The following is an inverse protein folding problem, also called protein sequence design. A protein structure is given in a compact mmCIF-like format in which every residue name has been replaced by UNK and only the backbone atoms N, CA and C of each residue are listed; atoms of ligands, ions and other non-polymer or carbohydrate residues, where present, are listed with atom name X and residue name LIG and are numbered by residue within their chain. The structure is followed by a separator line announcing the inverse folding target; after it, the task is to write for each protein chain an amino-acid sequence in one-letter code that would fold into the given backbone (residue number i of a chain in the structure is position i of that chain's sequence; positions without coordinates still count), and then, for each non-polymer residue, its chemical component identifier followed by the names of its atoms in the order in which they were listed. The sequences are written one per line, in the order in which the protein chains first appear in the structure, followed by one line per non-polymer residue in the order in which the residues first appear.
data_IF_116423807209
#
_entry.id   IF_116423807209
#
_cell.length_a   1.000
_cell.length_b   1.000
_cell.length_c   1.000
_cell.angle_alpha   90.00
_cell.angle_beta   90.00
_cell.angle_gamma   90.00
#
_symmetry.space_group_name_H-M   'P 1'
#
loop_
_entity.id
_entity.type
_entity.pdbx_description
1 polymer ?
#
# COMPACT_ATOMS: atom_id res chain seq x y z
N UNK A 1 0.00 -23.79 -3.02
CA UNK A 1 -0.02 -24.38 -1.86
C UNK A 1 0.85 -24.29 -0.62
N UNK A 2 2.70 -23.96 -1.23
CA UNK A 2 3.36 -23.40 0.24
C UNK A 2 3.16 -22.54 0.85
N UNK A 3 2.36 -21.57 0.24
CA UNK A 3 2.27 -19.94 1.06
C UNK A 3 1.05 -20.07 2.02
N UNK A 4 0.42 -21.25 1.96
CA UNK A 4 -0.87 -20.49 3.21
C UNK A 4 -0.28 -21.30 4.30
N UNK A 5 0.77 -22.30 4.55
CA UNK A 5 1.24 -22.54 5.64
C UNK A 5 1.91 -21.41 6.22
N UNK A 6 2.54 -20.97 6.16
CA UNK A 6 2.98 -19.19 7.17
C UNK A 6 2.00 -18.37 7.63
N UNK A 7 0.34 -18.21 7.59
CA UNK A 7 0.07 -17.52 8.27
C UNK A 7 -1.02 -18.56 9.10
N UNK A 8 -0.73 -19.39 9.37
CA UNK A 8 -1.80 -20.48 10.33
C UNK A 8 -0.54 -20.51 11.62
N UNK A 9 0.27 -19.90 11.69
CA UNK A 9 1.52 -19.90 12.73
C UNK A 9 0.99 -18.94 13.73
N UNK A 10 0.47 -17.84 13.48
CA UNK A 10 0.76 -16.52 14.15
C UNK A 10 -0.42 -16.29 15.35
N UNK A 11 -0.80 -16.95 15.37
CA UNK A 11 -2.73 -16.85 16.17
C UNK A 11 -2.24 -17.93 17.11
N UNK A 12 -1.77 -18.50 17.84
CA UNK A 12 -1.50 -19.17 19.07
C UNK A 12 -0.61 -18.90 19.98
N UNK A 13 -0.59 -17.74 20.57
CA UNK A 13 0.42 -17.84 21.81
C UNK A 13 0.24 -16.58 22.57
N UNK A 14 -1.05 -16.13 23.35
CA UNK A 14 -0.82 -15.21 24.43
C UNK A 14 -2.02 -15.70 25.29
N UNK A 15 -1.72 -16.57 26.34
CA UNK A 15 -2.85 -16.54 27.61
C UNK A 15 -1.75 -17.45 28.66
N UNK A 16 -2.02 -16.61 29.47
CA UNK A 16 -1.56 -17.13 31.16
C UNK A 16 -0.21 -16.90 31.94
N UNK A 17 0.23 -16.13 32.75
CA UNK A 17 1.61 -16.08 33.52
C UNK A 17 1.54 -17.06 34.32
N UNK A 18 1.92 -18.43 34.34
CA UNK A 18 2.72 -19.52 34.50
C UNK A 18 3.32 -20.72 33.42
N UNK A 19 3.79 -20.19 32.31
CA UNK A 19 3.54 -21.03 30.99
C UNK A 19 4.27 -22.14 30.72
N UNK A 20 4.33 -23.25 31.65
CA UNK A 20 5.29 -24.14 31.51
C UNK A 20 6.32 -24.23 30.43
N UNK A 21 7.63 -24.17 30.73
CA UNK A 21 8.56 -24.07 29.99
C UNK A 21 8.85 -25.28 28.88
N UNK A 22 8.46 -26.26 28.79
CA UNK A 22 7.93 -27.36 27.78
C UNK A 22 7.16 -26.41 26.61
N UNK A 23 6.14 -25.98 26.46
CA UNK A 23 5.64 -24.72 25.90
C UNK A 23 6.51 -23.51 25.38
N UNK A 24 6.87 -22.70 26.05
CA UNK A 24 7.85 -22.02 25.76
C UNK A 24 9.35 -22.29 24.68
N UNK A 25 10.04 -23.15 25.48
CA UNK A 25 10.65 -24.06 24.46
C UNK A 25 10.28 -24.87 22.98
N UNK A 26 8.53 -24.81 23.05
CA UNK A 26 8.28 -25.67 21.84
C UNK A 26 7.99 -24.21 20.96
N UNK A 27 7.43 -23.28 21.39
CA UNK A 27 7.32 -22.20 20.73
C UNK A 27 8.39 -21.63 20.26
N UNK A 28 9.66 -21.61 20.59
CA UNK A 28 11.07 -21.11 20.74
C UNK A 28 11.17 -21.97 19.12
N UNK A 29 11.24 -23.19 19.46
CA UNK A 29 11.97 -24.12 18.33
C UNK A 29 11.12 -23.73 17.25
N UNK A 30 9.53 -23.42 16.98
CA UNK A 30 8.64 -22.99 16.13
C UNK A 30 8.90 -21.59 15.35
N UNK A 31 9.36 -21.12 16.56
CA UNK A 31 9.56 -19.48 15.98
C UNK A 31 11.28 -19.77 14.93
N UNK A 32 12.51 -20.18 15.50
CA UNK A 32 13.67 -21.06 15.02
C UNK A 32 13.29 -21.45 13.78
N UNK A 33 12.48 -22.52 13.54
CA UNK A 33 12.01 -23.35 12.22
C UNK A 33 11.25 -22.05 11.09
N UNK A 34 10.54 -21.76 11.77
CA UNK A 34 9.79 -20.44 10.84
C UNK A 34 11.04 -19.23 10.38
N UNK A 35 11.98 -18.78 11.18
CA UNK A 35 13.39 -18.23 10.47
C UNK A 35 13.66 -18.74 9.25
N UNK A 36 14.19 -20.22 9.85
CA UNK A 36 15.05 -20.89 8.88
C UNK A 36 14.41 -21.16 7.40
N UNK A 37 12.53 -21.16 7.02
CA UNK A 37 12.08 -21.19 6.39
C UNK A 37 11.93 -19.57 5.45
N UNK A 38 11.72 -18.87 6.43
CA UNK A 38 12.03 -17.24 5.94
C UNK A 38 13.20 -17.12 4.87
N UNK A 39 14.67 -17.11 5.96
CA UNK A 39 15.59 -17.68 4.82
C UNK A 39 15.99 -18.20 3.69
N UNK A 40 15.04 -19.27 3.65
CA UNK A 40 15.46 -20.22 2.28
C UNK A 40 14.49 -19.42 1.24
N UNK A 41 13.13 -18.93 1.88
CA UNK A 41 12.18 -18.56 1.08
C UNK A 41 12.80 -16.58 0.03
N UNK A 42 14.20 -16.30 1.09
CA UNK A 42 14.02 -14.57 0.77
C UNK A 42 15.59 -14.77 -0.39
N UNK A 43 15.93 -16.06 -0.67
CA UNK A 43 16.72 -16.08 -2.29
C UNK A 43 15.62 -16.09 -3.12
N UNK A 44 14.47 -16.90 -3.30
CA UNK A 44 13.54 -17.53 -3.73
C UNK A 44 12.47 -16.84 -4.32
N UNK A 45 12.36 -15.63 -3.61
CA UNK A 45 11.57 -14.83 -4.06
C UNK A 45 11.84 -13.73 -5.10
N UNK A 46 10.46 -12.91 -5.40
CA UNK A 46 11.12 -11.98 -6.18
C UNK A 46 11.70 -10.31 -5.67
N UNK A 47 12.28 -10.02 -5.99
CA UNK A 47 12.75 -8.01 -5.47
C UNK A 47 11.32 -7.80 -4.62
N UNK A 48 9.79 -7.56 -5.23
CA UNK A 48 8.86 -6.41 -4.76
C UNK A 48 8.67 -7.88 -3.22
N UNK A 49 8.60 -9.11 -3.61
CA UNK A 49 8.31 -9.97 -2.17
C UNK A 49 9.40 -9.80 -1.32
N UNK A 50 10.59 -9.73 -1.82
CA UNK A 50 11.99 -9.93 -0.48
C UNK A 50 11.44 -8.41 0.91
N UNK A 51 10.91 -7.96 0.26
CA UNK A 51 10.69 -7.10 1.61
C UNK A 51 9.49 -7.58 2.47
N UNK A 52 8.51 -8.22 2.04
CA UNK A 52 7.59 -9.26 2.67
C UNK A 52 8.48 -9.80 3.72
N UNK A 53 8.83 -10.39 3.18
CA UNK A 53 9.62 -11.43 4.07
C UNK A 53 10.77 -11.29 4.96
N UNK A 54 11.80 -9.99 4.66
CA UNK A 54 12.24 -8.90 5.41
C UNK A 54 11.37 -8.68 6.71
N UNK A 55 9.94 -8.22 6.32
CA UNK A 55 9.13 -8.07 7.72
C UNK A 55 8.98 -8.71 8.55
N UNK A 56 8.47 -10.06 7.53
CA UNK A 56 7.88 -11.16 8.36
C UNK A 56 9.47 -11.88 8.95
N UNK A 57 10.30 -11.28 8.94
CA UNK A 57 11.90 -11.71 9.40
C UNK A 57 12.16 -11.72 10.97
N UNK A 58 12.16 -9.88 10.62
CA UNK A 58 12.04 -8.96 11.86
C UNK A 58 11.05 -9.29 12.71
N UNK A 59 9.75 -9.63 12.54
CA UNK A 59 8.66 -10.00 13.66
C UNK A 59 9.29 -11.62 13.97
N UNK A 60 9.50 -12.14 13.61
CA UNK A 60 10.47 -13.69 14.03
C UNK A 60 11.55 -13.41 15.03
N UNK A 61 12.47 -13.04 14.85
CA UNK A 61 13.18 -12.29 15.31
C UNK A 61 12.94 -11.82 16.94
N UNK A 62 11.95 -10.73 16.93
CA UNK A 62 11.23 -10.33 17.72
C UNK A 62 10.99 -11.16 18.78
N UNK A 63 10.09 -12.09 18.02
CA UNK A 63 9.50 -13.21 18.67
C UNK A 63 10.29 -13.91 19.30
N UNK A 64 11.61 -14.51 18.88
CA UNK A 64 12.30 -15.47 19.48
C UNK A 64 12.86 -14.72 20.62
N UNK A 65 13.30 -13.29 20.42
CA UNK A 65 13.27 -12.86 21.40
C UNK A 65 12.79 -12.92 23.13
N UNK A 66 11.23 -12.50 22.57
CA UNK A 66 10.35 -12.52 24.02
C UNK A 66 10.46 -13.96 24.83
N UNK A 67 10.59 -14.96 23.45
CA UNK A 67 10.52 -16.70 24.34
C UNK A 67 11.96 -16.63 24.72
N UNK A 68 13.13 -16.15 24.33
CA UNK A 68 13.92 -16.43 24.81
C UNK A 68 14.47 -15.57 26.63
N UNK A 69 13.36 -14.38 26.60
CA UNK A 69 13.51 -13.82 27.89
C UNK A 69 12.59 -14.57 29.07
N UNK A 70 11.72 -14.84 28.30
CA UNK A 70 10.76 -16.11 29.15
C UNK A 70 11.08 -17.74 29.97
N UNK A 71 12.29 -17.73 29.00
CA UNK A 71 13.09 -18.91 29.87
C UNK A 71 14.04 -18.69 30.64
N UNK A 72 14.65 -17.15 30.43
CA UNK A 72 15.62 -17.29 31.33
C UNK A 72 15.21 -16.23 32.70
N UNK A 73 13.79 -16.30 33.07
CA UNK A 73 13.50 -15.42 34.51
C UNK A 73 14.21 -14.33 34.84
N UNK A 74 14.86 -13.38 33.62
CA UNK A 74 15.26 -11.81 33.74
C UNK A 74 13.88 -11.12 34.55
N UNK A 75 13.82 -10.21 35.77
CA UNK A 75 13.28 -9.62 36.48
C UNK A 75 13.07 -8.43 35.53
N UNK A 76 12.21 -8.00 34.44
CA UNK A 76 12.23 -6.44 33.97
C UNK A 76 13.88 -6.12 33.03
N UNK A 77 13.83 -6.86 31.83
CA UNK A 77 14.52 -6.16 30.72
C UNK A 77 14.03 -4.94 29.98
N UNK A 78 14.27 -3.82 29.48
CA UNK A 78 13.33 -3.52 28.54
C UNK A 78 12.94 -4.06 27.12
N UNK A 79 11.58 -3.52 27.32
CA UNK A 79 11.08 -4.41 25.90
C UNK A 79 11.93 -4.07 24.75
N UNK A 80 12.29 -4.91 23.82
CA UNK A 80 12.79 -4.55 22.35
C UNK A 80 11.55 -3.84 22.00
N UNK A 81 11.65 -2.95 21.34
CA UNK A 81 10.55 -2.34 20.70
C UNK A 81 11.10 -2.94 19.33
N UNK A 82 9.72 -3.43 18.30
CA UNK A 82 9.55 -3.64 17.25
C UNK A 82 10.59 -2.61 16.51
N UNK A 83 11.15 -2.87 15.84
CA UNK A 83 11.45 -1.96 14.49
C UNK A 83 10.31 -1.74 14.24
N UNK A 84 10.30 0.02 13.74
CA UNK A 84 8.63 0.74 13.09
C UNK A 84 8.76 -0.25 11.88
N UNK A 85 6.94 -0.64 11.60
CA UNK A 85 6.70 -0.86 10.38
C UNK A 85 7.20 -0.08 9.60
N UNK A 86 8.16 -0.52 8.54
CA UNK A 86 8.66 0.17 7.29
C UNK A 86 7.58 -0.37 5.83
N UNK A 87 7.06 0.72 5.38
CA UNK A 87 5.88 -0.18 4.40
C UNK A 87 7.20 -0.64 2.95
N UNK A 88 6.54 -1.40 2.20
CA UNK A 88 7.41 -1.68 1.43
C UNK A 88 7.82 -0.35 0.27
N UNK A 89 9.18 -0.48 -0.01
CA UNK A 89 9.52 0.43 -0.74
C UNK A 89 10.12 1.88 0.15
N UNK A 90 9.97 1.52 1.35
CA UNK A 90 10.30 2.83 2.05
C UNK A 90 11.74 3.30 2.33
N UNK A 91 12.59 2.51 1.46
CA UNK A 91 13.67 3.27 1.18
C UNK A 91 13.90 3.63 -0.14
N UNK A 92 13.03 3.85 -0.92
CA UNK A 92 13.24 4.66 -2.30
C UNK A 92 12.88 5.97 -1.94
N UNK A 93 14.36 6.58 -1.91
CA UNK A 93 13.77 8.64 -2.23
C UNK A 93 13.16 8.66 -3.21
N UNK A 94 12.53 9.86 -3.21
CA UNK A 94 11.82 11.00 -4.49
C UNK A 94 12.42 12.20 -3.99
N UNK A 95 13.26 12.61 -4.72
CA UNK A 95 14.16 14.16 -5.05
C UNK A 95 13.08 14.90 -5.68
N UNK A 96 12.40 15.83 -4.50
CA UNK A 96 11.78 16.83 -5.56
C UNK A 96 12.33 18.17 -5.81
N UNK A 97 11.91 18.76 -7.63
CA UNK A 97 12.85 19.55 -7.98
C UNK A 97 11.87 20.90 -8.40
N UNK A 98 12.10 21.84 -8.26
CA UNK A 98 11.92 23.44 -8.60
C UNK A 98 12.17 23.10 -10.57
N UNK A 99 12.05 22.40 -11.12
CA UNK A 99 12.63 22.28 -12.44
C UNK A 99 11.80 20.98 -13.26
N UNK A 100 11.39 20.94 -14.26
CA UNK A 100 10.57 19.99 -15.45
C UNK A 100 11.40 18.97 -15.90
N UNK A 101 13.16 19.12 -15.38
CA UNK A 101 13.91 18.45 -16.00
C UNK A 101 14.74 17.72 -14.87
N UNK A 102 14.32 18.09 -13.41
CA UNK A 102 15.02 17.66 -12.42
C UNK A 102 16.76 17.73 -12.62
N UNK A 103 16.97 19.08 -13.66
CA UNK A 103 18.21 19.56 -13.34
C UNK A 103 18.31 20.61 -12.50
N UNK A 104 17.03 21.48 -11.95
CA UNK A 104 17.04 22.64 -11.18
C UNK A 104 17.36 22.35 -10.22
N UNK A 105 16.79 23.15 -9.06
CA UNK A 105 17.10 23.32 -7.38
C UNK A 105 16.77 21.81 -6.76
N UNK A 106 17.08 20.93 -5.99
CA UNK A 106 16.89 20.20 -5.42
C UNK A 106 16.05 20.61 -4.06
N UNK A 107 15.00 20.26 -3.81
CA UNK A 107 14.09 20.59 -2.77
C UNK A 107 13.88 20.32 -1.78
N UNK A 108 13.91 18.93 -1.73
CA UNK A 108 14.22 17.74 -0.95
C UNK A 108 14.09 16.61 -1.37
N UNK A 109 14.13 15.49 -0.63
CA UNK A 109 13.97 13.66 -0.46
C UNK A 109 13.13 13.75 0.67
N UNK A 110 11.77 13.02 -0.23
CA UNK A 110 10.82 12.18 0.74
C UNK A 110 11.30 10.82 0.36
N UNK A 111 10.30 9.93 1.18
CA UNK A 111 10.52 8.36 1.18
C UNK A 111 9.10 8.31 1.98
N UNK A 112 8.72 6.62 2.45
CA UNK A 112 7.43 6.43 2.90
C UNK A 112 7.02 7.04 4.58
N UNK A 113 8.29 7.24 5.15
CA UNK A 113 8.53 7.82 6.59
C UNK A 113 8.68 8.95 6.72
N UNK A 114 8.52 10.07 5.08
CA UNK A 114 8.85 11.69 5.56
C UNK A 114 7.61 12.16 6.16
N UNK A 115 7.97 13.00 7.29
CA UNK A 115 6.82 13.65 7.71
C UNK A 115 6.69 15.31 6.83
N UNK A 116 5.53 14.90 5.73
CA UNK A 116 5.05 16.41 4.91
C UNK A 116 5.05 17.42 5.78
N UNK A 117 4.96 17.62 6.82
CA UNK A 117 4.67 18.56 7.85
C UNK A 117 6.12 19.68 7.32
N UNK A 118 7.21 19.21 7.55
CA UNK A 118 8.53 19.76 7.25
C UNK A 118 8.69 20.47 5.66
N UNK A 119 7.51 20.45 4.92
CA UNK A 119 7.59 20.98 3.11
C UNK A 119 7.11 22.19 3.54
N UNK A 120 6.47 22.24 4.24
CA UNK A 120 5.46 23.22 4.38
C UNK A 120 6.53 25.23 4.03
N UNK A 121 6.13 25.69 3.40
CA UNK A 121 6.51 26.51 2.64
C UNK A 121 7.54 26.70 1.96
N UNK A 122 7.75 25.26 1.82
CA UNK A 122 9.67 24.94 0.78
C UNK A 122 9.42 25.07 -0.33
N UNK A 123 8.32 25.93 -1.20
CA UNK A 123 8.12 26.35 -2.76
C UNK A 123 7.06 25.18 -3.64
N UNK A 124 7.63 25.55 -4.75
CA UNK A 124 6.60 24.41 -5.88
C UNK A 124 7.46 23.72 -6.44
N UNK A 125 7.09 22.51 -6.68
CA UNK A 125 7.58 21.26 -7.05
C UNK A 125 7.00 21.12 -8.48
N UNK A 126 8.32 21.29 -9.76
CA UNK A 126 7.34 20.72 -10.94
C UNK A 126 7.69 19.66 -11.34
N UNK A 127 9.21 18.48 -10.72
CA UNK A 127 9.33 17.33 -10.96
C UNK A 127 9.73 16.69 -9.78
N UNK A 128 9.70 15.56 -10.12
CA UNK A 128 9.99 14.18 -8.83
C UNK A 128 11.34 13.50 -9.55
N UNK A 129 12.11 13.15 -9.25
CA UNK A 129 12.97 12.06 -9.26
C UNK A 129 13.14 10.91 -8.28
N UNK A 130 12.39 9.73 -9.42
CA UNK A 130 12.43 8.21 -8.34
C UNK A 130 13.05 7.47 -8.87
N UNK A 131 14.24 6.43 -8.66
CA UNK A 131 14.81 5.43 -8.82
C UNK A 131 15.55 6.21 -10.21
N UNK A 132 15.95 7.47 -10.04
CA UNK A 132 16.77 7.93 -11.05
C UNK A 132 16.17 8.60 -12.38
N UNK A 133 14.91 8.04 -12.29
CA UNK A 133 14.05 8.78 -13.84
C UNK A 133 13.58 9.85 -13.45
N UNK A 134 13.72 10.68 -13.85
CA UNK A 134 12.81 12.06 -13.64
C UNK A 134 11.60 12.32 -14.46
N UNK A 135 10.28 12.81 -13.83
CA UNK A 135 8.86 12.60 -14.34
C UNK A 135 8.67 14.48 -14.05
N UNK A 136 8.07 14.91 -15.07
CA UNK A 136 7.98 16.30 -15.23
C UNK A 136 6.33 16.14 -14.11
N UNK A 137 5.74 16.91 -13.89
CA UNK A 137 4.46 16.65 -12.99
C UNK A 137 3.40 17.75 -12.73
N UNK A 138 2.22 17.78 -12.93
CA UNK A 138 1.38 18.84 -12.60
C UNK A 138 2.20 19.89 -11.45
N UNK A 139 2.05 21.39 -11.59
CA UNK A 139 2.96 22.03 -10.51
C UNK A 139 2.41 22.02 -9.35
N UNK A 140 2.58 21.88 -8.45
CA UNK A 140 2.17 21.66 -6.72
C UNK A 140 3.25 21.83 -5.63
N UNK A 141 2.30 22.36 -4.50
CA UNK A 141 3.33 22.85 -3.18
C UNK A 141 4.23 21.31 -2.50
N UNK A 142 5.57 21.78 -2.50
CA UNK A 142 6.62 20.62 -1.29
C UNK A 142 5.39 19.88 -0.77
N UNK A 143 4.99 20.47 0.30
CA UNK A 143 4.18 19.41 0.93
C UNK A 143 3.31 18.82 0.16
N UNK A 144 2.57 19.00 -0.70
CA UNK A 144 1.68 18.41 -1.40
C UNK A 144 2.22 17.16 -2.30
N UNK A 145 3.16 17.53 -2.84
CA UNK A 145 4.08 16.66 -3.61
C UNK A 145 4.45 15.73 -2.30
N UNK A 146 4.99 16.07 -1.12
CA UNK A 146 5.52 14.93 -0.81
C UNK A 146 4.65 13.83 -0.10
N UNK A 147 3.33 14.68 0.16
CA UNK A 147 2.36 13.62 0.16
C UNK A 147 1.32 12.89 -0.87
N UNK A 148 1.88 13.28 -2.28
CA UNK A 148 1.40 12.28 -3.73
C UNK A 148 2.57 11.37 -4.12
N UNK A 149 3.91 11.45 -3.73
CA UNK A 149 5.35 10.76 -3.98
C UNK A 149 5.84 10.20 -2.87
N UNK A 150 5.52 10.25 -1.70
CA UNK A 150 6.21 9.98 -0.28
C UNK A 150 6.19 7.96 -0.96
N UNK A 151 4.83 7.97 -1.31
CA UNK A 151 5.17 6.52 -1.64
C UNK A 151 5.73 5.71 -2.70
N UNK A 152 6.48 6.21 -3.47
CA UNK A 152 6.73 5.97 -5.24
C UNK A 152 7.42 4.69 -5.02
N UNK A 153 8.38 4.80 -3.66
CA UNK A 153 8.52 3.59 -3.84
C UNK A 153 8.34 1.92 -3.52
N UNK A 154 7.02 2.07 -3.22
CA UNK A 154 6.06 0.92 -2.81
C UNK A 154 5.22 0.36 -4.07
N UNK A 155 5.70 -1.42 -4.25
CA UNK A 155 5.51 -1.50 -5.45
C UNK A 155 4.00 -1.96 -5.66
N UNK A 156 3.49 -1.90 -4.18
CA UNK A 156 1.66 -2.40 -4.56
C UNK A 156 1.08 -0.35 -4.59
N UNK A 157 2.09 0.35 -4.70
CA UNK A 157 1.09 1.69 -4.93
C UNK A 157 0.38 1.74 -6.08
N UNK A 158 -0.99 2.79 -6.20
CA UNK A 158 -1.10 3.02 -7.14
C UNK A 158 -0.73 3.90 -7.72
N UNK A 159 -0.36 4.29 -9.11
CA UNK A 159 0.19 5.40 -10.07
C UNK A 159 -1.09 5.90 -10.45
N UNK A 160 -1.52 7.31 -10.39
CA UNK A 160 -2.35 7.81 -11.15
C UNK A 160 -1.96 9.13 -12.21
N UNK A 161 -2.62 9.15 -13.04
CA UNK A 161 -2.01 9.99 -14.75
C UNK A 161 -3.77 10.29 -14.72
N UNK A 162 -3.27 12.21 -15.60
CA UNK A 162 -3.94 12.75 -15.81
C UNK A 162 -3.96 12.65 -18.00
N UNK A 163 -4.28 11.43 -18.16
CA UNK A 163 -3.52 10.58 -19.16
C UNK A 163 -4.17 8.85 -19.38
N UNK A 164 -5.69 8.62 -20.61
CA UNK A 164 -6.70 7.24 -20.45
C UNK A 164 -5.48 6.47 -20.69
N UNK A 165 -4.07 6.33 -20.55
CA UNK A 165 -3.11 5.45 -21.25
C UNK A 165 -2.08 5.51 -20.89
N UNK A 166 -1.90 6.21 -19.46
CA UNK A 166 -1.16 6.13 -18.54
C UNK A 166 0.65 6.43 -18.98
N UNK A 167 0.95 7.12 -20.23
CA UNK A 167 2.04 7.42 -20.66
C UNK A 167 3.09 8.53 -20.36
N UNK A 168 1.91 9.39 -20.33
CA UNK A 168 2.66 11.05 -19.50
C UNK A 168 1.47 11.55 -18.06
N UNK A 169 1.76 12.48 -17.74
CA UNK A 169 1.24 13.41 -16.46
C UNK A 169 0.78 12.69 -15.37
N UNK A 170 1.81 12.02 -14.47
CA UNK A 170 1.55 11.67 -13.59
C UNK A 170 1.15 12.63 -12.39
N UNK A 171 -0.18 12.15 -11.70
CA UNK A 171 -0.66 13.30 -10.90
C UNK A 171 -0.58 12.83 -9.25
N UNK A 172 -0.25 11.92 -9.47
CA UNK A 172 0.02 10.99 -7.69
C UNK A 172 0.22 9.37 -7.54
N UNK A 173 0.71 9.39 -6.62
CA UNK A 173 1.09 7.85 -6.40
C UNK A 173 0.61 7.51 -4.79
N UNK A 174 -0.59 6.45 -4.40
CA UNK A 174 -0.78 6.53 -3.29
C UNK A 174 -0.90 4.81 -3.48
N UNK A 175 -0.90 4.41 -1.75
CA UNK A 175 -1.35 3.04 -1.32
C UNK A 175 -1.67 2.92 -0.21
N UNK A 176 -2.34 1.80 0.14
CA UNK A 176 -2.99 1.23 1.78
C UNK A 176 -2.87 2.05 2.24
N UNK A 177 -1.78 2.79 2.54
CA UNK A 177 -0.87 3.46 3.37
C UNK A 177 -1.38 5.06 3.69
N UNK A 178 -1.36 5.37 2.33
CA UNK A 178 -2.06 6.86 2.06
C UNK A 178 -3.01 7.35 2.65
N UNK A 179 -2.95 8.48 3.30
CA UNK A 179 -3.98 9.65 4.34
C UNK A 179 -4.90 10.38 2.46
N UNK A 180 -5.90 9.41 1.98
CA UNK A 180 -6.30 9.94 1.19
C UNK A 180 -6.94 11.89 1.30
N UNK A 181 -7.34 11.92 2.41
CA UNK A 181 -7.73 13.49 2.91
C UNK A 181 -6.99 14.33 3.30
N UNK A 182 -5.63 13.96 3.01
CA UNK A 182 -4.15 14.87 3.12
C UNK A 182 -3.93 14.97 1.64
N UNK A 183 -4.68 14.36 0.63
CA UNK A 183 -4.06 15.04 -0.86
C UNK A 183 -5.41 16.03 -1.28
N UNK A 184 -4.47 16.61 -2.32
CA UNK A 184 -4.98 17.89 -3.14
C UNK A 184 -7.04 17.05 -3.47
N UNK A 185 -7.83 18.10 -3.48
CA UNK A 185 -9.15 17.68 -3.32
C UNK A 185 -9.63 18.32 -4.83
N UNK A 186 -8.57 19.39 -5.78
CA UNK A 186 -9.26 20.53 -6.66
C UNK A 186 -9.21 19.03 -7.66
N UNK A 187 -10.12 19.34 -9.11
CA UNK A 187 -10.26 19.78 -10.13
C UNK A 187 -10.06 17.85 -10.70
N UNK A 188 -10.50 17.60 -11.55
CA UNK A 188 -10.55 15.90 -12.58
C UNK A 188 -8.92 16.26 -13.06
N UNK A 189 -7.90 15.33 -11.65
CA UNK A 189 -6.82 15.08 -11.83
C UNK A 189 -6.38 13.80 -11.58
N UNK A 190 -7.24 12.80 -12.15
CA UNK A 190 -6.96 11.57 -12.42
C UNK A 190 -8.13 10.88 -13.39
N UNK A 191 -7.70 10.37 -14.74
CA UNK A 191 -8.64 9.89 -15.65
C UNK A 191 -8.33 8.45 -15.95
N UNK A 192 -6.58 8.00 -15.39
CA UNK A 192 -6.12 6.78 -15.60
C UNK A 192 -5.53 6.31 -14.00
N UNK A 193 -5.30 4.99 -13.98
CA UNK A 193 -4.56 4.56 -13.10
C UNK A 193 -3.91 3.45 -13.90
N UNK A 194 -2.33 3.13 -12.71
CA UNK A 194 -1.44 2.37 -12.91
C UNK A 194 -1.38 1.22 -12.04
N UNK A 195 -2.05 0.00 -12.29
CA UNK A 195 -1.87 -1.31 -11.35
C UNK A 195 -1.08 -2.26 -12.08
N UNK A 196 0.08 -2.43 -11.22
CA UNK A 196 1.12 -3.09 -11.95
C UNK A 196 1.67 -2.61 -12.93
N UNK A 197 1.69 -3.58 -14.05
CA UNK A 197 1.83 -2.63 -15.19
C UNK A 197 0.85 -2.83 -16.30
N UNK A 198 -0.17 -2.39 -15.93
CA UNK A 198 -1.28 -2.64 -17.03
C UNK A 198 -2.12 -1.19 -16.98
N UNK A 199 -2.54 -0.36 -17.74
CA UNK A 199 -3.06 1.19 -17.48
C UNK A 199 -4.63 0.52 -17.27
N UNK A 200 -5.40 1.84 -16.63
CA UNK A 200 -6.87 1.13 -16.60
C UNK A 200 -7.60 2.63 -16.85
N UNK A 201 -7.93 2.52 -17.50
CA UNK A 201 -9.03 4.12 -17.25
C UNK A 201 -10.06 4.08 -16.57
N UNK A 202 -10.15 5.50 -16.30
CA UNK A 202 -11.37 5.05 -14.45
C UNK A 202 -12.49 6.50 -14.98
N UNK A 203 -13.18 6.92 -14.32
CA UNK A 203 -14.08 8.13 -15.02
C UNK A 203 -13.31 9.56 -14.06
N UNK A 204 -13.05 10.44 -14.89
CA UNK A 204 -12.54 11.53 -14.38
C UNK A 204 -13.11 11.47 -13.25
N UNK A 205 -12.13 11.93 -12.18
CA UNK A 205 -12.03 12.36 -10.83
C UNK A 205 -11.42 13.18 -9.94
N UNK A 206 -11.08 13.77 -8.70
CA UNK A 206 -10.42 14.12 -8.09
C UNK A 206 -9.44 12.98 -7.26
N UNK A 207 -8.23 13.46 -7.20
CA UNK A 207 -6.89 12.66 -6.49
C UNK A 207 -7.57 12.24 -5.07
N UNK A 208 -8.40 12.95 -4.58
CA UNK A 208 -8.68 12.35 -3.26
C UNK A 208 -10.02 11.11 -2.87
N UNK A 209 -10.49 11.49 -4.41
CA UNK A 209 -11.66 10.49 -5.09
C UNK A 209 -11.15 9.30 -5.42
N UNK A 210 -10.22 9.47 -6.48
CA UNK A 210 -9.32 8.06 -6.75
C UNK A 210 -8.59 7.20 -5.90
N UNK A 211 -7.83 8.27 -5.25
CA UNK A 211 -7.09 7.38 -3.69
C UNK A 211 -8.21 6.76 -2.89
N UNK A 212 -9.05 7.13 -2.19
CA UNK A 212 -10.49 6.43 -1.57
C UNK A 212 -11.20 5.33 -2.63
N UNK A 213 -11.63 5.48 -3.83
CA UNK A 213 -11.99 4.24 -5.01
C UNK A 213 -11.02 3.63 -5.04
N UNK A 214 -9.64 3.43 -5.49
CA UNK A 214 -8.31 2.34 -5.72
C UNK A 214 -7.74 2.21 -4.74
N UNK A 215 -7.84 2.86 -3.40
CA UNK A 215 -6.58 2.11 -2.21
C UNK A 215 -6.52 0.79 -2.09
N UNK A 216 -7.79 0.00 -2.35
CA UNK A 216 -7.61 -1.54 -1.62
C UNK A 216 -7.32 -2.68 -3.30
N UNK A 217 -7.46 -1.52 -4.22
CA UNK A 217 -7.10 -2.49 -5.73
C UNK A 217 -5.86 -3.71 -5.50
N UNK A 218 -4.48 -3.54 -4.66
CA UNK A 218 -4.10 -4.60 -4.91
C UNK A 218 -4.08 -5.52 -3.65
N UNK A 219 -5.60 -5.55 -3.01
CA UNK A 219 -5.53 -6.51 -1.54
C UNK A 219 -6.26 -8.00 -2.70
N UNK A 220 -5.84 -8.92 -1.92
CA UNK A 220 -5.98 -10.20 -2.53
C UNK A 220 -7.65 -10.33 -2.61
N UNK A 221 -8.23 -9.83 -1.66
CA UNK A 221 -9.65 -10.15 -1.39
C UNK A 221 -10.66 -9.00 -1.75
N UNK A 222 -9.88 -7.90 -2.36
CA UNK A 222 -10.45 -6.86 -3.57
C UNK A 222 -11.29 -7.40 -4.46
N UNK A 223 -12.81 -6.03 -4.34
CA UNK A 223 -13.85 -6.83 -5.73
C UNK A 223 -13.82 -5.65 -6.10
N UNK A 224 -13.44 -5.87 -7.84
CA UNK A 224 -13.30 -4.54 -8.44
C UNK A 224 -14.65 -3.97 -9.52
N UNK A 225 -15.10 -3.06 -9.17
CA UNK A 225 -15.99 -2.48 -9.08
C UNK A 225 -16.71 -1.90 -10.79
N UNK A 226 -17.07 -1.88 -11.53
CA UNK A 226 -17.12 -1.52 -13.13
C UNK A 226 -18.70 -0.83 -13.72
N UNK A 227 -18.15 0.52 -14.10
CA UNK A 227 -18.78 0.92 -15.04
C UNK A 227 -18.70 0.24 -16.64
N UNK A 228 -19.02 -1.27 -16.59
CA UNK A 228 -18.56 -2.04 -17.77
C UNK A 228 -19.20 -3.34 -17.78
N UNK A 229 -20.28 -4.34 -18.14
CA UNK A 229 -20.97 -5.56 -18.36
C UNK A 229 -19.90 -6.41 -18.41
N UNK A 230 -18.46 -6.08 -19.14
CA UNK A 230 -17.57 -7.10 -19.02
C UNK A 230 -16.32 -6.99 -18.43
N UNK A 231 -16.14 -5.73 -17.58
CA UNK A 231 -15.19 -5.53 -15.84
C UNK A 231 -14.12 -5.63 -17.27
N UNK A 232 -14.18 -5.21 -18.43
CA UNK A 232 -12.88 -4.62 -19.27
C UNK A 232 -12.16 -3.12 -19.43
N UNK A 233 -13.56 -2.55 -19.05
CA UNK A 233 -12.86 -0.90 -18.84
C UNK A 233 -13.82 -0.24 -17.82
N UNK A 234 -12.95 0.83 -17.88
CA UNK A 234 -14.37 2.22 -16.78
C UNK A 234 -14.48 1.12 -14.91
N UNK A 235 -13.47 1.21 -14.80
CA UNK A 235 -12.99 0.49 -13.22
C UNK A 235 -13.33 2.46 -12.72
N UNK A 236 -14.89 1.53 -11.77
CA UNK A 236 -15.79 2.73 -10.90
C UNK A 236 -14.31 2.80 -9.38
N UNK A 237 -14.45 1.64 -9.16
CA UNK A 237 -13.85 1.30 -7.46
C UNK A 237 -13.09 0.06 -7.06
N UNK A 238 -12.24 -0.26 -6.12
CA UNK A 238 -11.66 -1.29 -5.90
C UNK A 238 -12.11 -1.00 -4.44
N UNK A 239 -12.98 -2.33 -3.41
CA UNK A 239 -13.37 -2.51 -2.75
C UNK A 239 -12.47 -3.64 -1.46
N UNK A 240 -12.40 -3.32 -0.50
CA UNK A 240 -11.92 -4.85 0.54
C UNK A 240 -12.55 -4.50 1.71
N UNK A 241 -13.05 -5.66 2.56
CA UNK A 241 -13.31 -5.46 4.14
C UNK A 241 -13.10 -4.48 4.79
N UNK A 242 -11.67 -3.30 4.16
CA UNK A 242 -11.63 -2.52 5.07
C UNK A 242 -12.49 -0.97 4.22
N UNK A 243 -12.79 -0.67 3.14
CA UNK A 243 -13.38 -0.10 2.60
C UNK A 243 -14.73 0.85 3.18
N UNK A 244 -14.67 1.73 3.39
CA UNK A 244 -15.45 2.46 3.87
C UNK A 244 -16.62 3.14 2.75
N UNK A 245 -17.85 2.57 2.93
CA UNK A 245 -18.54 2.49 1.22
C UNK A 245 -18.91 3.91 1.27
N UNK A 246 -19.47 4.76 2.08
CA UNK A 246 -19.95 6.06 2.25
C UNK A 246 -18.83 7.14 1.42
N UNK A 247 -17.56 6.85 1.55
CA UNK A 247 -16.45 7.84 0.90
C UNK A 247 -16.53 7.73 -0.60
N UNK A 248 -17.23 6.76 -1.40
CA UNK A 248 -17.14 6.14 -2.71
C UNK A 248 -18.65 6.86 -3.26
N UNK A 249 -19.44 7.77 -2.27
CA UNK A 249 -20.19 8.70 -2.94
C UNK A 249 -19.94 9.81 -4.34
N UNK A 250 -20.65 9.70 -5.18
CA UNK A 250 -20.38 11.23 -6.46
C UNK A 250 -20.13 10.02 -7.53
N UNK A 251 -19.43 8.41 -7.50
CA UNK A 251 -18.77 7.82 -8.70
C UNK A 251 -19.97 7.11 -9.01
N UNK A 252 -19.74 6.88 -10.23
CA UNK A 252 -20.48 6.17 -11.29
C UNK A 252 -21.26 4.81 -11.24
N UNK A 253 -22.47 4.61 -11.55
CA UNK A 253 -22.84 3.68 -10.92
C UNK A 253 -21.67 2.14 -11.49
N UNK A 254 -22.58 0.99 -10.91
CA UNK A 254 -21.79 -0.12 -11.03
C UNK A 254 -22.91 -1.13 -11.59
N UNK A 255 -22.27 -1.50 -12.79
CA UNK A 255 -22.94 -2.46 -13.66
C UNK A 255 -21.92 -4.00 -13.78
N UNK A 256 -20.74 -4.12 -12.87
CA UNK A 256 -20.20 -4.95 -13.01
C UNK A 256 -19.47 -5.14 -12.00
N UNK A 257 -18.92 -6.51 -11.57
CA UNK A 257 -18.14 -6.81 -10.22
C UNK A 257 -17.24 -7.50 -11.04
N UNK A 258 -15.79 -7.80 -10.54
CA UNK A 258 -14.65 -8.66 -10.87
C UNK A 258 -14.43 -9.38 -9.56
N UNK A 259 -14.68 -10.72 -9.12
CA UNK A 259 -14.58 -11.29 -8.08
C UNK A 259 -13.30 -12.55 -8.12
N UNK A 260 -12.45 -12.92 -7.68
CA UNK A 260 -11.59 -13.90 -8.14
C UNK A 260 -11.33 -14.05 -9.40
N UNK A 261 -11.13 -12.87 -9.89
CA UNK A 261 -10.89 -12.83 -11.51
C UNK A 261 -12.52 -12.93 -11.97
N UNK A 262 -13.35 -13.76 -12.20
CA UNK A 262 -14.56 -14.11 -12.78
C UNK A 262 -15.35 -12.20 -12.63
N UNK A 263 -15.74 -12.11 -13.78
CA UNK A 263 -16.58 -10.69 -14.20
C UNK A 263 -18.11 -11.35 -13.78
N UNK A 264 -19.25 -10.63 -13.40
CA UNK A 264 -20.11 -10.87 -12.66
C UNK A 264 -21.44 -9.64 -12.96
N UNK A 265 -22.05 -9.90 -14.34
CA UNK A 265 -22.57 -8.54 -14.54
C UNK A 265 -24.28 -8.55 -13.02
N UNK A 266 -24.30 -7.20 -12.74
CA UNK A 266 -25.16 -6.84 -12.05
C UNK A 266 -26.17 -5.96 -12.46
N UNK A 267 -27.41 -5.67 -12.07
CA UNK A 267 -28.59 -4.92 -12.41
C UNK A 267 -27.80 -3.37 -11.52
N UNK A 268 -27.57 -2.59 -12.87
CA UNK A 268 -27.22 -1.44 -12.70
C UNK A 268 -27.31 -0.06 -11.04
N UNK A 269 -26.41 -0.53 -9.88
CA UNK A 269 -27.10 -0.03 -9.01
C UNK A 269 -25.65 1.10 -8.63
N UNK A 270 -26.38 2.03 -7.12
CA UNK A 270 -25.29 3.02 -7.30
C UNK A 270 -24.15 2.17 -6.51
N UNK A 271 -22.93 3.17 -6.52
CA UNK A 271 -21.45 2.75 -6.14
C UNK A 271 -21.45 2.34 -4.44
N UNK A 272 -22.63 3.16 -3.19
CA UNK A 272 -22.71 2.43 -2.26
C UNK A 272 -23.17 1.64 -1.90
N UNK A 273 -24.36 1.26 -2.72
CA UNK A 273 -25.54 0.12 -2.45
C UNK A 273 -24.45 -1.36 -2.80
N UNK A 274 -23.54 -1.16 -4.44
CA UNK A 274 -22.27 -1.91 -4.69
C UNK A 274 -21.78 -2.36 -3.46
N UNK A 275 -20.99 -1.49 -3.01
CA UNK A 275 -19.92 -1.61 -2.35
C UNK A 275 -20.40 -2.43 -0.89
N UNK A 276 -21.94 -1.56 -0.39
CA UNK A 276 -22.24 -2.33 1.02
C UNK A 276 -22.63 -4.10 0.62
N UNK A 277 -23.45 -4.30 -0.54
CA UNK A 277 -23.79 -5.79 -0.87
C UNK A 277 -22.42 -6.48 -1.36
N UNK A 278 -21.08 -6.18 -2.25
CA UNK A 278 -20.32 -7.02 -2.59
C UNK A 278 -18.98 -7.09 -1.58
N UNK A 279 -18.61 -6.05 -0.41
CA UNK A 279 -17.55 -5.97 0.31
C UNK A 279 -17.54 -7.45 0.81
N UNK A 280 -16.26 -7.93 0.86
CA UNK A 280 -15.90 -9.55 1.26
C UNK A 280 -15.58 -9.42 2.72
#
# INVERSE_FOLDING_TARGET
MKSLLVFIILTAAITSYSADDQKVKSGLFEVQNAQNQVNILFNEVNPQQQERVRYISQRLALAESYLQQSLNQYPNPPTPQPPPYQPPGSDVKVELFQSDSCQGDLIGIVNASTDCSKFSGAGNVWAIRVNGKCQDIDDTSAINACRLYQNAGNTQAVKVYKSDNCTDSLSGIFSTFSNCESLPNNGNNAWAIMVGNKCQDIADTSLTMSCRAFKAINSQRAVKLFHSDTCNESMVAAIDQNTNCETLLGLENVWAIQTNGQCQDVSDIDVVTACKRFKP
#
